data_IF_842278295099
#
_entry.id   IF_842278295099
#
_cell.length_a   1.000
_cell.length_b   1.000
_cell.length_c   1.000
_cell.angle_alpha   90.00
_cell.angle_beta   90.00
_cell.angle_gamma   90.00
#
_symmetry.space_group_name_H-M   'P 1'
#
loop_
_entity.id
_entity.type
_entity.pdbx_description
1 polymer ?
#
# COMPACT_ATOMS: atom_id res chain seq x y z
N UNK A 1 -49.54 -1.02 -36.92
CA UNK A 1 -47.58 -0.85 -36.96
C UNK A 1 -47.57 0.10 -35.96
N UNK A 2 -46.61 -0.83 -35.77
CA UNK A 2 -46.39 -1.14 -33.51
C UNK A 2 -45.83 0.02 -33.00
N UNK A 3 -46.16 0.35 -31.81
CA UNK A 3 -45.35 1.09 -30.85
C UNK A 3 -43.88 0.51 -30.51
N UNK A 4 -42.81 1.35 -30.66
CA UNK A 4 -41.61 1.20 -30.08
C UNK A 4 -41.49 2.12 -28.99
N UNK A 5 -41.84 2.30 -27.83
CA UNK A 5 -41.28 2.54 -26.73
C UNK A 5 -39.96 2.39 -26.53
N UNK A 6 -38.79 2.97 -26.91
CA UNK A 6 -37.12 2.90 -26.47
C UNK A 6 -36.73 2.89 -25.22
N UNK A 7 -37.05 2.24 -24.18
CA UNK A 7 -37.04 2.30 -22.94
C UNK A 7 -35.71 3.31 -22.61
N UNK A 8 -35.98 4.40 -21.62
CA UNK A 8 -34.92 5.07 -20.59
C UNK A 8 -33.81 3.92 -20.18
N UNK A 9 -32.80 3.62 -20.37
CA UNK A 9 -31.65 2.89 -19.71
C UNK A 9 -30.96 4.50 -18.92
N UNK A 10 -31.45 4.83 -17.78
CA UNK A 10 -31.42 5.25 -16.99
C UNK A 10 -30.23 4.48 -16.24
N UNK A 11 -28.48 4.79 -16.62
CA UNK A 11 -27.43 3.88 -16.20
C UNK A 11 -27.15 5.46 -14.97
N UNK A 12 -28.37 5.41 -13.82
CA UNK A 12 -27.57 5.76 -12.53
C UNK A 12 -27.34 4.04 -11.81
N UNK A 13 -26.43 4.12 -11.69
CA UNK A 13 -25.59 2.84 -10.72
C UNK A 13 -24.86 3.52 -9.61
N UNK A 14 -24.48 3.52 -8.68
CA UNK A 14 -23.16 3.23 -8.04
C UNK A 14 -22.04 4.59 -7.93
N UNK A 15 -23.06 5.72 -6.84
CA UNK A 15 -22.62 6.58 -6.26
C UNK A 15 -22.15 5.47 -4.97
N UNK A 16 -21.46 5.93 -3.98
CA UNK A 16 -21.42 5.37 -2.20
C UNK A 16 -20.19 4.39 -2.65
N UNK A 17 -18.71 4.99 -2.53
CA UNK A 17 -17.69 4.71 -1.09
C UNK A 17 -17.24 5.62 -1.30
N UNK A 18 -17.37 6.81 -0.86
CA UNK A 18 -16.25 8.06 -0.64
C UNK A 18 -16.44 8.32 1.14
N UNK A 19 -16.08 7.34 1.78
CA UNK A 19 -16.13 7.16 3.42
C UNK A 19 -14.90 6.28 3.32
N UNK A 20 -13.62 6.99 3.50
CA UNK A 20 -12.62 6.77 4.50
C UNK A 20 -11.41 8.16 3.96
N UNK A 21 -11.84 9.52 3.91
CA UNK A 21 -10.99 9.66 4.12
C UNK A 21 -9.98 9.67 5.54
N UNK A 22 -8.56 9.07 5.02
CA UNK A 22 -7.49 8.69 5.96
C UNK A 22 -8.30 7.84 6.97
N UNK A 23 -8.49 6.50 7.06
CA UNK A 23 -8.65 5.57 7.92
C UNK A 23 -8.17 3.98 7.58
N UNK A 24 -6.94 3.92 7.76
CA UNK A 24 -6.08 2.52 7.15
C UNK A 24 -4.88 2.60 6.99
N UNK A 25 -4.02 1.48 6.89
CA UNK A 25 -2.71 1.19 6.23
C UNK A 25 -2.34 2.43 5.42
N UNK A 26 -1.31 3.45 5.72
CA UNK A 26 -0.86 4.19 4.59
C UNK A 26 -0.43 3.90 3.46
N UNK A 27 0.17 2.26 3.33
CA UNK A 27 0.60 1.65 2.03
C UNK A 27 -0.59 1.65 1.37
N UNK A 28 -1.56 0.87 2.08
CA UNK A 28 -2.50 0.89 0.86
C UNK A 28 -3.63 1.79 0.48
N UNK A 29 -3.26 3.27 0.32
CA UNK A 29 -3.87 4.40 -0.04
C UNK A 29 -3.59 4.64 -1.54
N UNK A 30 -4.58 5.19 -2.37
CA UNK A 30 -4.73 5.85 -3.19
C UNK A 30 -4.04 6.90 -3.58
N UNK A 31 -3.40 7.26 -4.97
CA UNK A 31 -2.67 8.41 -5.14
C UNK A 31 -3.50 9.29 -5.02
N UNK A 32 -4.85 9.21 -4.97
CA UNK A 32 -6.13 10.23 -4.32
C UNK A 32 -6.09 10.31 -2.89
N UNK A 33 -6.05 9.25 -2.28
CA UNK A 33 -5.85 9.59 -0.96
C UNK A 33 -4.88 10.06 -0.39
N UNK A 34 -3.52 9.91 -1.16
CA UNK A 34 -2.28 10.48 -0.74
C UNK A 34 -2.29 12.07 -1.03
N UNK A 35 -3.19 12.28 -1.72
CA UNK A 35 -3.68 14.07 -2.24
C UNK A 35 -4.28 14.87 -1.56
N UNK A 36 -5.28 14.23 -0.78
CA UNK A 36 -6.70 14.32 -0.14
C UNK A 36 -5.35 14.34 1.59
N UNK A 37 -4.39 13.19 1.55
CA UNK A 37 -3.52 13.91 3.04
C UNK A 37 -2.76 15.14 3.00
N UNK A 38 -2.17 15.20 1.36
CA UNK A 38 -1.32 16.37 1.22
C UNK A 38 -1.82 17.52 1.66
N UNK A 39 -3.49 17.75 1.30
CA UNK A 39 -4.28 18.91 1.50
C UNK A 39 -4.48 19.05 3.03
N UNK A 40 -4.77 17.57 3.71
CA UNK A 40 -4.59 18.28 5.24
C UNK A 40 -3.65 18.59 5.82
N UNK A 41 -2.32 17.71 5.53
CA UNK A 41 -1.19 18.15 5.81
C UNK A 41 -0.38 20.10 5.32
N UNK A 42 -1.26 20.24 4.55
CA UNK A 42 -1.11 22.34 4.09
C UNK A 42 -0.11 21.82 3.09
N UNK A 43 -0.13 20.71 2.24
CA UNK A 43 0.79 20.45 0.80
C UNK A 43 -0.20 20.07 -0.19
N UNK A 44 -1.27 20.61 -0.19
CA UNK A 44 -2.57 20.42 -1.83
C UNK A 44 -1.66 21.34 -2.66
N UNK A 45 -1.25 22.07 -2.50
CA UNK A 45 -0.38 23.08 -3.54
C UNK A 45 0.45 21.72 -4.96
N UNK A 46 1.33 20.92 -3.82
CA UNK A 46 1.68 19.72 -4.44
C UNK A 46 0.91 18.41 -5.08
N UNK A 47 -0.07 18.95 -4.73
CA UNK A 47 -0.88 17.63 -5.12
C UNK A 47 -0.64 17.11 -6.42
N UNK A 48 -0.57 18.29 -7.32
CA UNK A 48 -0.30 17.77 -9.06
C UNK A 48 0.88 17.04 -9.28
N UNK A 49 2.08 17.19 -8.72
CA UNK A 49 3.33 16.67 -8.92
C UNK A 49 3.08 15.28 -8.59
N UNK A 50 2.57 15.37 -7.02
CA UNK A 50 2.42 13.95 -6.90
C UNK A 50 1.71 12.62 -7.60
N UNK A 51 0.38 13.34 -8.46
CA UNK A 51 -0.22 12.66 -9.06
C UNK A 51 0.19 12.62 -10.32
N UNK A 52 1.11 13.61 -10.94
CA UNK A 52 1.58 13.45 -12.18
C UNK A 52 3.00 12.17 -11.94
N UNK A 53 3.04 11.47 -11.17
CA UNK A 53 4.24 11.10 -10.58
C UNK A 53 4.07 9.53 -9.79
N UNK A 54 2.47 9.66 -10.11
CA UNK A 54 1.14 8.76 -9.78
C UNK A 54 2.06 7.79 -8.07
N UNK A 55 2.53 9.39 -7.45
CA UNK A 55 2.53 8.56 -5.89
C UNK A 55 1.45 8.11 -4.97
N UNK A 56 1.37 6.95 -5.38
CA UNK A 56 0.46 6.06 -4.40
C UNK A 56 1.37 5.99 -3.00
N UNK A 57 -0.17 5.24 -1.83
CA UNK A 57 0.24 4.95 -0.40
C UNK A 57 1.87 4.42 -0.05
N UNK A 58 2.07 3.00 -0.75
CA UNK A 58 2.80 1.69 -1.30
C UNK A 58 4.40 2.84 -1.45
N UNK A 59 4.07 3.57 -2.77
CA UNK A 59 5.47 4.50 -2.77
C UNK A 59 5.76 5.18 -2.18
N UNK A 60 4.62 5.98 -1.25
CA UNK A 60 5.13 7.24 -0.32
C UNK A 60 5.72 6.14 1.08
N UNK A 61 5.26 5.31 1.53
CA UNK A 61 5.64 4.58 2.66
C UNK A 61 7.22 3.49 2.37
N UNK A 62 7.45 3.56 0.80
CA UNK A 62 8.29 2.80 0.59
C UNK A 62 9.62 3.27 1.51
N UNK A 63 10.57 2.45 1.64
CA UNK A 63 11.72 3.00 2.26
C UNK A 63 12.71 3.57 1.50
N UNK A 64 12.79 3.56 -0.16
CA UNK A 64 13.32 3.79 -1.05
C UNK A 64 13.11 5.51 -1.40
N UNK A 65 12.05 5.32 -0.78
CA UNK A 65 11.21 7.34 -0.77
C UNK A 65 12.15 8.38 -0.32
N UNK A 66 13.68 8.45 -0.70
CA UNK A 66 14.40 9.45 -0.72
C UNK A 66 14.23 11.15 -0.84
N UNK A 67 15.31 11.73 -0.16
CA UNK A 67 15.80 12.98 -0.44
C UNK A 67 15.48 13.99 -1.66
N UNK A 68 15.92 12.84 -2.25
CA UNK A 68 16.31 13.37 -4.05
C UNK A 68 14.55 13.49 -4.50
N UNK A 69 13.92 12.15 -4.41
CA UNK A 69 12.66 12.28 -4.90
C UNK A 69 11.34 13.42 -4.78
N UNK A 70 11.68 13.68 -2.96
CA UNK A 70 10.97 14.48 -2.27
C UNK A 70 11.56 15.64 -3.04
N UNK A 71 12.59 16.20 -3.55
CA UNK A 71 13.30 17.23 -4.09
C UNK A 71 12.08 17.54 -5.02
N UNK A 72 12.11 16.56 -6.24
CA UNK A 72 11.59 16.72 -7.70
C UNK A 72 10.16 17.05 -7.50
N UNK A 73 9.36 16.76 -6.54
CA UNK A 73 8.01 16.64 -6.06
C UNK A 73 7.88 18.39 -4.98
N UNK A 74 8.53 18.20 -4.02
CA UNK A 74 8.49 19.39 -2.70
C UNK A 74 9.92 20.24 -3.48
N UNK A 75 9.73 21.16 -4.28
CA UNK A 75 11.31 22.24 -4.31
C UNK A 75 11.39 22.77 -2.91
N UNK A 76 10.25 23.00 -2.46
CA UNK A 76 10.58 24.26 -1.17
C UNK A 76 11.02 23.38 0.09
N UNK A 77 12.34 23.54 0.54
CA UNK A 77 12.98 22.69 1.83
C UNK A 77 12.02 23.38 3.15
N UNK A 78 11.33 24.35 3.11
CA UNK A 78 10.63 24.20 4.48
C UNK A 78 9.58 22.97 4.26
N UNK A 79 8.65 23.05 2.91
CA UNK A 79 7.62 22.02 2.89
C UNK A 79 8.41 21.22 3.38
N UNK A 80 8.99 20.68 2.21
CA UNK A 80 9.99 19.17 2.59
C UNK A 80 10.28 18.44 4.24
N UNK A 81 10.51 19.24 5.03
CA UNK A 81 10.51 19.20 6.77
C UNK A 81 9.13 18.74 7.30
N UNK A 82 8.30 19.93 6.78
CA UNK A 82 6.80 19.35 7.27
C UNK A 82 6.10 17.98 6.88
N UNK A 83 6.29 17.96 5.58
CA UNK A 83 6.08 16.81 4.53
C UNK A 83 6.82 15.38 5.62
N UNK A 84 7.97 15.42 5.92
CA UNK A 84 8.96 14.33 6.12
C UNK A 84 8.17 14.16 7.73
N UNK A 85 7.96 15.42 8.65
CA UNK A 85 7.64 15.45 9.64
C UNK A 85 5.93 14.51 9.55
N UNK A 86 4.69 14.85 8.88
CA UNK A 86 3.92 14.09 8.60
C UNK A 86 3.97 12.52 8.25
N UNK A 87 4.13 12.54 7.30
CA UNK A 87 5.14 10.84 6.83
C UNK A 87 5.45 10.16 8.06
N UNK A 88 6.19 10.95 8.64
CA UNK A 88 6.85 10.20 9.65
C UNK A 88 5.84 9.85 10.97
N UNK A 89 4.54 11.01 11.54
CA UNK A 89 3.65 11.13 11.68
C UNK A 89 2.74 9.81 11.77
N UNK A 90 2.50 9.59 10.19
CA UNK A 90 1.55 8.46 9.45
C UNK A 90 2.13 7.37 9.64
N UNK A 91 3.51 6.99 9.51
CA UNK A 91 3.81 5.55 10.28
C UNK A 91 4.17 5.00 11.44
N UNK A 92 4.42 5.71 12.04
CA UNK A 92 4.19 6.23 13.76
C UNK A 92 2.32 5.78 13.84
N UNK A 93 1.52 6.08 13.57
CA UNK A 93 -0.01 5.93 13.95
C UNK A 93 -0.69 5.07 12.91
N UNK A 94 0.13 4.02 11.85
CA UNK A 94 0.20 3.11 11.16
C UNK A 94 0.45 1.85 12.71
N UNK A 95 1.32 2.35 13.32
CA UNK A 95 2.21 1.18 14.05
C UNK A 95 1.17 1.13 15.37
N UNK A 96 0.26 2.00 15.32
CA UNK A 96 -0.62 2.07 16.81
C UNK A 96 -1.82 1.42 16.01
N UNK A 97 -2.29 1.56 15.12
CA UNK A 97 -3.78 0.90 14.69
C UNK A 97 -3.71 -0.23 14.60
N UNK A 98 -2.53 -1.21 14.37
CA UNK A 98 -2.29 -2.84 14.42
C UNK A 98 -2.54 -3.68 15.25
N UNK A 99 -2.46 -2.53 16.42
CA UNK A 99 -2.44 -3.47 17.62
C UNK A 99 -3.68 -3.72 18.34
N UNK A 100 -4.75 -2.97 17.60
CA UNK A 100 -6.60 -2.49 18.56
C UNK A 100 -7.37 -3.42 17.62
N UNK A 101 -6.95 -4.25 16.36
CA UNK A 101 -7.36 -5.47 15.97
C UNK A 101 -7.57 -7.05 16.66
N UNK A 102 -7.54 -7.11 17.42
CA UNK A 102 -7.35 -8.17 17.79
C UNK A 102 -8.90 -8.95 19.11
N UNK A 103 -9.77 -7.70 19.19
CA UNK A 103 -10.66 -8.00 20.47
C UNK A 103 -11.93 -7.75 19.69
N UNK A 104 -12.37 -8.29 18.14
CA UNK A 104 -13.81 -8.60 17.86
C UNK A 104 -13.97 -9.76 17.03
N UNK A 105 -13.27 -10.67 17.40
CA UNK A 105 -14.30 -12.15 17.04
C UNK A 105 -14.25 -12.92 17.64
N UNK A 106 -15.37 -13.18 18.37
CA UNK A 106 -16.06 -14.02 19.30
C UNK A 106 -16.75 -14.75 18.48
N UNK A 107 -15.81 -16.35 18.34
CA UNK A 107 -17.17 -17.79 18.25
C UNK A 107 -17.55 -17.41 17.07
N UNK A 108 -17.29 -18.49 16.17
CA UNK A 108 -18.14 -19.26 15.57
C UNK A 108 -17.53 -20.57 14.82
N UNK A 109 -17.20 -21.11 15.63
CA UNK A 109 -17.38 -23.03 15.93
C UNK A 109 -17.21 -23.83 14.37
N UNK A 110 -16.56 -24.54 14.05
CA UNK A 110 -16.02 -25.14 12.69
C UNK A 110 -15.86 -26.78 13.34
N UNK A 111 -16.37 -27.25 13.55
CA UNK A 111 -16.69 -28.87 13.48
C UNK A 111 -16.15 -29.73 12.90
N UNK A 112 -15.31 -30.02 13.17
CA UNK A 112 -14.61 -31.42 12.84
C UNK A 112 -15.23 -32.82 12.24
N UNK A 113 -14.96 -33.89 11.11
CA UNK A 113 -14.03 -34.59 11.66
C UNK A 113 -13.21 -35.28 10.24
N UNK A 114 -11.90 -36.08 10.68
CA UNK A 114 -12.11 -37.21 10.31
C UNK A 114 -11.01 -37.64 8.82
N UNK A 115 -9.94 -38.29 8.27
CA UNK A 115 -9.36 -39.33 8.47
C UNK A 115 -9.20 -39.19 7.16
N UNK A 116 -7.88 -39.43 5.72
CA UNK A 116 -6.89 -40.25 6.46
C UNK A 116 -5.68 -39.94 5.15
N UNK A 117 -4.42 -40.98 5.65
CA UNK A 117 -3.30 -41.19 5.54
C UNK A 117 -2.22 -40.90 4.12
N UNK A 118 -0.91 -41.15 3.97
CA UNK A 118 0.39 -42.16 3.23
C UNK A 118 0.37 -40.89 2.24
N UNK A 119 1.13 -40.76 1.38
CA UNK A 119 2.83 -41.85 2.02
C UNK A 119 3.83 -40.57 1.26
N UNK A 120 5.38 -41.39 1.62
CA UNK A 120 6.67 -40.60 1.44
C UNK A 120 7.02 -41.24 0.06
N UNK A 121 8.07 -40.11 -0.74
CA UNK A 121 8.94 -40.57 -1.33
C UNK A 121 10.02 -39.49 -1.45
N UNK A 122 11.18 -39.42 -1.56
CA UNK A 122 12.85 -40.16 -1.91
C UNK A 122 12.36 -39.14 -3.20
N UNK A 123 13.61 -38.61 -3.80
CA UNK A 123 14.79 -39.19 -3.26
C UNK A 123 15.54 -37.68 -4.36
N UNK A 124 16.73 -37.61 -3.29
CA UNK A 124 17.70 -37.24 -4.45
C UNK A 124 17.83 -35.88 -5.17
N UNK A 125 18.67 -34.72 -4.67
CA UNK A 125 20.14 -34.53 -5.63
C UNK A 125 20.58 -33.75 -4.48
N UNK A 126 21.81 -33.63 -4.04
CA UNK A 126 23.14 -34.03 -4.45
C UNK A 126 23.62 -32.41 -5.50
N UNK A 127 24.55 -31.69 -4.29
CA UNK A 127 25.90 -31.55 -5.20
C UNK A 127 26.06 -30.11 -4.36
N UNK A 128 26.98 -30.16 -3.89
CA UNK A 128 27.85 -28.94 -2.72
C UNK A 128 28.95 -28.60 -3.77
N UNK A 129 29.10 -27.39 -4.47
CA UNK A 129 30.42 -27.34 -4.86
C UNK A 129 30.34 -25.91 -5.06
N UNK A 130 31.45 -24.82 -3.64
CA UNK A 130 32.57 -24.74 -4.40
C UNK A 130 32.51 -22.93 -4.36
N UNK A 131 32.91 -22.10 -3.52
CA UNK A 131 33.36 -21.01 -3.60
C UNK A 131 34.78 -21.31 -3.19
N UNK A 132 35.27 -20.16 -4.83
CA UNK A 132 36.63 -19.95 -4.83
C UNK A 132 36.87 -18.51 -4.69
N UNK A 133 37.41 -18.21 -3.45
CA UNK A 133 38.14 -17.27 -2.84
C UNK A 133 38.61 -15.81 -3.77
N UNK A 134 37.97 -14.52 -3.72
CA UNK A 134 39.34 -13.60 -4.05
C UNK A 134 40.44 -13.53 -3.37
N UNK A 135 41.43 -13.28 -4.24
CA UNK A 135 42.64 -12.55 -3.49
C UNK A 135 43.73 -12.44 -4.87
N UNK A 136 43.43 -10.91 -4.78
CA UNK A 136 43.99 -10.08 -5.83
C UNK A 136 44.87 -9.38 -5.22
N UNK A 137 46.65 -9.36 -5.05
CA UNK A 137 46.84 -8.38 -4.39
C UNK A 137 47.73 -7.47 -5.51
N UNK A 138 47.54 -6.49 -5.94
CA UNK A 138 48.11 -5.09 -6.48
C UNK A 138 49.00 -4.68 -5.43
N UNK A 139 50.17 -4.63 -6.00
CA UNK A 139 51.54 -3.82 -6.24
C UNK A 139 52.38 -4.04 -6.42
#
# INVERSE_FOLDING_TARGET
MEAVDMDTADSEAASTTQESACSGDPSAWSTLDVIAWLQKCHLGQFATSFQENEVDGSVLMSDGFDDNMIKELIPSFKQRVVFNSERKKLSQATRLAVVNADNATDVLEISKPALEPQMPATDSNTVHIFQPEASCPRK
#
